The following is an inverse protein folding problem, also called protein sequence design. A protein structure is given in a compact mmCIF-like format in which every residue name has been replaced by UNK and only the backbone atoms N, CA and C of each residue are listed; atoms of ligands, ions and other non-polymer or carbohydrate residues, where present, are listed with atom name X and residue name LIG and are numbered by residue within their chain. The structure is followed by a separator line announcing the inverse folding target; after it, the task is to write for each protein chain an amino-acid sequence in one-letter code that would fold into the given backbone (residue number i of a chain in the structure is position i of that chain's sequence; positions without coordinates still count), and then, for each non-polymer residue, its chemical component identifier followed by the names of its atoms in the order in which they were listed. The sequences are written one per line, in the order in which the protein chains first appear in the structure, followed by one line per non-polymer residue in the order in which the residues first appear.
data_IF_899573203963
#
_entry.id   IF_899573203963
#
_cell.length_a   1.000
_cell.length_b   1.000
_cell.length_c   1.000
_cell.angle_alpha   90.00
_cell.angle_beta   90.00
_cell.angle_gamma   90.00
#
_symmetry.space_group_name_H-M   'P 1'
#
loop_
_entity.id
_entity.type
_entity.pdbx_description
1 polymer ?
#
# COMPACT_ATOMS: atom_id res chain seq x y z
N UNK A 1 5.39 -26.24 -2.26
CA UNK A 1 4.13 -25.38 -2.68
C UNK A 1 3.67 -24.02 -2.04
N UNK A 2 3.87 -22.72 -2.77
CA UNK A 2 3.81 -21.30 -1.78
C UNK A 2 2.41 -21.64 -1.90
N UNK A 3 1.44 -20.89 -0.77
CA UNK A 3 -0.02 -20.42 -0.85
C UNK A 3 -0.05 -19.71 -1.25
N UNK A 4 -0.67 -19.72 -2.50
CA UNK A 4 -0.81 -17.85 -3.45
C UNK A 4 -2.27 -17.96 -2.66
N UNK A 5 -2.26 -16.72 -2.19
CA UNK A 5 -3.20 -15.80 -1.72
C UNK A 5 -4.29 -15.56 -2.40
N UNK A 6 -5.61 -15.99 -2.59
CA UNK A 6 -6.72 -16.04 -3.56
C UNK A 6 -7.98 -15.54 -2.98
N UNK A 7 -8.15 -13.65 -2.79
CA UNK A 7 -8.79 -13.36 -1.46
C UNK A 7 -10.08 -12.89 -2.35
N UNK A 8 -11.57 -13.36 -1.58
CA UNK A 8 -12.78 -12.64 -2.26
C UNK A 8 -12.65 -11.14 -1.62
N UNK A 9 -11.88 -10.46 -0.99
CA UNK A 9 -11.50 -9.54 -0.36
C UNK A 9 -10.29 -8.97 -0.09
N UNK A 10 -9.73 -7.71 -0.49
CA UNK A 10 -8.07 -8.11 -0.40
C UNK A 10 -7.75 -6.52 0.58
N UNK A 11 -6.82 -6.61 1.32
CA UNK A 11 -6.66 -5.12 2.40
C UNK A 11 -5.12 -4.95 1.72
N UNK A 12 -5.27 -3.89 1.29
CA UNK A 12 -3.76 -3.56 0.14
C UNK A 12 -3.22 -2.45 1.85
N UNK A 13 -2.35 -2.71 2.12
CA UNK A 13 -1.80 -1.99 3.08
C UNK A 13 0.13 -1.19 2.27
N UNK A 14 -0.41 0.35 2.05
CA UNK A 14 0.86 0.62 1.34
C UNK A 14 2.21 1.34 2.27
N UNK A 15 2.88 0.47 2.09
CA UNK A 15 4.42 0.98 2.73
C UNK A 15 4.46 1.82 3.93
N UNK A 16 3.84 0.91 4.71
CA UNK A 16 3.35 1.20 6.49
C UNK A 16 5.00 1.13 7.23
N UNK A 17 6.23 1.30 6.15
CA UNK A 17 7.20 1.20 7.04
C UNK A 17 8.17 2.20 7.90
N UNK A 18 8.93 1.69 8.26
CA UNK A 18 9.63 2.57 9.63
C UNK A 18 9.63 3.92 9.42
N UNK A 19 10.83 3.87 7.87
CA UNK A 19 11.44 5.01 7.46
C UNK A 19 10.29 5.80 6.55
N UNK A 20 9.35 5.99 6.54
CA UNK A 20 7.49 6.65 6.83
C UNK A 20 7.41 7.01 7.80
N UNK A 21 7.16 6.70 9.01
CA UNK A 21 6.53 6.60 9.91
C UNK A 21 7.42 7.36 10.75
N UNK A 22 8.39 7.20 11.51
CA UNK A 22 9.44 7.79 11.81
C UNK A 22 10.89 7.97 12.06
N UNK A 23 11.07 7.07 10.67
CA UNK A 23 12.37 7.25 10.00
C UNK A 23 13.15 8.31 8.92
N UNK A 24 13.54 7.82 7.97
CA UNK A 24 14.32 8.81 7.23
C UNK A 24 13.44 9.66 6.37
N UNK A 25 12.60 9.61 6.13
CA UNK A 25 11.11 10.15 5.72
C UNK A 25 10.21 10.59 6.76
N UNK A 26 10.33 10.68 8.16
CA UNK A 26 9.13 10.31 8.83
C UNK A 26 8.45 11.45 8.30
N UNK A 27 6.99 11.02 8.74
CA UNK A 27 5.84 11.89 8.48
C UNK A 27 4.68 11.61 9.76
N UNK A 28 4.34 12.84 10.51
CA UNK A 28 3.74 12.89 11.59
C UNK A 28 2.35 12.12 11.33
N UNK A 29 1.63 12.46 9.66
CA UNK A 29 0.70 11.78 10.03
C UNK A 29 0.58 10.31 9.15
N UNK A 30 1.32 9.64 8.68
CA UNK A 30 1.40 8.27 8.61
C UNK A 30 1.63 7.90 10.26
N UNK A 31 2.59 8.55 11.00
CA UNK A 31 2.40 7.92 12.54
C UNK A 31 0.77 7.87 13.48
N UNK A 32 -0.14 8.62 13.06
CA UNK A 32 -0.93 8.83 13.52
C UNK A 32 -2.24 7.73 12.98
N UNK A 33 -1.68 6.91 12.06
CA UNK A 33 -2.75 6.26 10.97
C UNK A 33 -2.32 4.81 11.59
N UNK A 34 -1.10 4.49 12.30
CA UNK A 34 -0.29 2.97 12.48
C UNK A 34 -1.50 2.13 13.37
N UNK A 35 -1.66 2.85 14.78
CA UNK A 35 -2.73 1.98 15.62
C UNK A 35 -4.17 2.23 15.01
N UNK A 36 -4.90 3.09 14.01
CA UNK A 36 -5.77 2.87 13.59
C UNK A 36 -5.52 1.36 12.17
N UNK A 37 -4.70 1.13 11.51
CA UNK A 37 -4.31 0.36 10.55
C UNK A 37 -4.65 -1.02 11.40
N UNK A 38 -3.65 -1.12 12.48
CA UNK A 38 -3.64 -2.31 13.10
C UNK A 38 -4.78 -2.95 13.86
N UNK A 39 -5.63 -1.89 14.22
CA UNK A 39 -7.34 -2.29 14.75
C UNK A 39 -8.00 -2.87 13.19
N UNK A 40 -7.69 -2.09 12.83
CA UNK A 40 -8.76 -2.23 11.12
C UNK A 40 -8.27 -3.86 11.00
N UNK A 41 -7.25 -3.96 10.69
CA UNK A 41 -6.21 -5.56 10.45
C UNK A 41 -6.56 -6.18 11.66
N UNK A 42 -7.01 -6.58 12.72
CA UNK A 42 -7.77 -7.41 13.95
C UNK A 42 -8.99 -7.36 13.47
N UNK A 43 -9.91 -6.90 12.63
CA UNK A 43 -10.88 -6.91 12.51
C UNK A 43 -11.66 -7.77 11.10
N UNK A 44 -10.33 -7.14 9.73
CA UNK A 44 -10.65 -7.77 8.48
C UNK A 44 -11.11 -8.79 8.45
N UNK A 45 -11.98 -9.13 7.23
CA UNK A 45 -12.54 -10.67 7.17
C UNK A 45 -11.94 -10.69 5.35
N UNK A 46 -10.56 -11.20 5.03
CA UNK A 46 -10.29 -11.69 3.64
C UNK A 46 -8.77 -11.44 3.70
N UNK A 47 -8.02 -11.18 2.52
CA UNK A 47 -6.57 -11.35 2.43
C UNK A 47 -6.31 -9.99 2.96
N UNK A 48 -5.03 -10.24 3.33
CA UNK A 48 -4.05 -9.05 3.71
C UNK A 48 -2.91 -9.20 2.74
N UNK A 49 -2.37 -7.82 1.82
CA UNK A 49 -1.32 -7.40 1.17
C UNK A 49 -0.37 -6.58 1.58
N UNK A 50 0.35 -6.33 2.00
CA UNK A 50 1.41 -5.39 2.47
C UNK A 50 2.54 -5.13 1.09
N UNK A 51 2.50 -3.84 0.65
CA UNK A 51 3.72 -3.06 -0.36
C UNK A 51 4.71 -2.45 0.64
N UNK A 52 5.90 -2.98 0.10
CA UNK A 52 7.06 -2.21 0.58
C UNK A 52 7.76 -1.81 0.28
N UNK A 53 8.43 -0.47 -0.11
CA UNK A 53 9.62 0.09 -1.03
C UNK A 53 10.61 -0.32 -0.31
N UNK A 54 11.61 -0.70 -1.35
CA UNK A 54 12.72 -1.55 -1.39
C UNK A 54 13.76 -1.10 -2.40
N UNK A 55 15.06 -0.17 -1.83
CA UNK A 55 16.04 0.11 -2.83
C UNK A 55 17.06 -0.30 -2.42
N UNK A 56 18.30 -0.38 -3.02
CA UNK A 56 19.78 -0.49 -2.89
C UNK A 56 20.82 0.43 -3.00
N UNK A 57 21.28 0.27 -1.54
CA UNK A 57 22.24 1.31 -1.74
C UNK A 57 23.15 1.70 -2.80
N UNK A 58 23.57 1.04 -3.26
CA UNK A 58 24.57 1.17 -4.57
C UNK A 58 23.86 1.53 -5.79
N UNK A 59 22.30 1.29 -6.55
CA UNK A 59 21.87 2.09 -7.15
C UNK A 59 21.06 3.19 -6.85
N UNK A 60 20.27 3.53 -6.09
CA UNK A 60 19.45 4.39 -5.58
C UNK A 60 19.79 5.53 -6.08
N UNK A 61 20.92 6.42 -5.74
CA UNK A 61 21.31 7.63 -6.39
C UNK A 61 21.17 7.85 -7.60
N UNK A 62 21.02 6.94 -8.08
CA UNK A 62 21.30 6.91 -9.87
C UNK A 62 20.36 7.29 -10.47
N UNK A 63 19.27 6.68 -9.23
CA UNK A 63 17.60 6.90 -10.12
C UNK A 63 16.90 8.24 -10.24
N UNK A 64 16.02 8.66 -10.69
CA UNK A 64 15.30 9.97 -10.99
C UNK A 64 14.64 10.00 -9.50
N UNK A 65 14.23 9.27 -8.80
CA UNK A 65 13.66 9.40 -7.23
C UNK A 65 14.80 9.45 -6.64
N UNK A 66 16.01 8.70 -6.04
CA UNK A 66 16.77 9.01 -5.62
C UNK A 66 17.97 10.57 -6.11
N UNK A 67 17.39 11.04 -6.36
CA UNK A 67 18.20 12.60 -7.10
C UNK A 67 17.08 13.29 -6.41
N UNK A 68 15.86 13.18 -6.37
CA UNK A 68 15.12 14.47 -5.68
C UNK A 68 14.48 14.23 -4.23
N UNK A 69 14.32 12.22 -4.02
CA UNK A 69 13.65 11.76 -2.50
C UNK A 69 14.98 11.50 -1.55
N UNK A 70 15.04 11.86 -0.19
CA UNK A 70 16.66 11.26 0.53
C UNK A 70 16.50 9.63 0.60
N UNK A 71 17.52 9.36 0.64
CA UNK A 71 17.74 7.86 1.18
C UNK A 71 16.79 7.24 2.10
N UNK A 72 16.15 6.19 2.13
CA UNK A 72 15.35 5.49 2.53
C UNK A 72 15.40 4.39 1.96
N UNK A 73 14.41 3.37 2.84
CA UNK A 73 13.96 1.79 2.62
C UNK A 73 15.19 0.94 2.17
N UNK A 74 16.21 0.99 2.72
CA UNK A 74 17.07 0.74 1.97
C UNK A 74 16.78 -1.17 2.31
N UNK A 75 17.16 -2.20 1.71
CA UNK A 75 16.51 -3.60 1.97
C UNK A 75 17.32 -4.37 2.77
N UNK A 76 16.91 -4.91 3.61
CA UNK A 76 17.33 -5.40 4.68
C UNK A 76 17.53 -4.58 6.37
N UNK A 77 17.13 -3.39 6.24
CA UNK A 77 17.69 -2.11 7.06
C UNK A 77 16.16 -2.31 8.18
N UNK A 78 15.75 -1.33 9.63
CA UNK A 78 15.51 -1.10 10.30
C UNK A 78 14.31 -0.30 9.21
N UNK A 79 14.56 0.58 8.66
CA UNK A 79 13.36 1.39 7.76
C UNK A 79 12.82 1.06 7.34
N UNK A 80 13.26 -0.12 6.33
CA UNK A 80 12.31 -0.52 5.52
C UNK A 80 11.34 -1.62 5.90
N UNK A 81 11.80 -2.34 6.90
CA UNK A 81 10.82 -2.94 7.52
C UNK A 81 9.71 -2.52 7.89
N UNK A 82 8.10 -3.19 7.79
CA UNK A 82 6.92 -2.58 8.16
C UNK A 82 6.58 -2.57 9.75
N UNK A 83 6.23 -1.48 9.87
CA UNK A 83 5.76 -1.09 11.33
C UNK A 83 5.63 -2.65 12.11
N UNK A 84 6.31 -2.56 13.69
CA UNK A 84 5.97 -3.63 14.00
C UNK A 84 4.51 -4.16 15.23
N UNK A 85 3.80 -3.01 15.39
CA UNK A 85 2.75 -3.08 15.47
C UNK A 85 1.18 -3.19 14.56
N UNK A 86 1.68 -2.99 13.50
CA UNK A 86 0.86 -3.50 12.45
C UNK A 86 1.03 -4.69 11.59
N UNK A 87 2.53 -5.29 12.15
CA UNK A 87 2.87 -6.23 11.63
C UNK A 87 2.47 -7.87 12.36
N UNK A 88 2.88 -7.18 13.72
CA UNK A 88 1.71 -8.07 14.90
C UNK A 88 0.20 -8.32 14.94
N UNK A 89 -0.32 -6.77 14.41
CA UNK A 89 -1.94 -7.00 14.03
C UNK A 89 -2.12 -8.41 12.96
N UNK A 90 -1.37 -8.15 12.01
CA UNK A 90 -1.51 -9.05 10.77
C UNK A 90 -1.31 -10.46 11.19
N UNK A 91 -0.31 -10.43 12.18
CA UNK A 91 -0.06 -12.25 12.42
C UNK A 91 -0.88 -13.04 13.27
N UNK A 92 -1.15 -11.90 14.40
CA UNK A 92 -2.68 -12.13 15.61
C UNK A 92 -3.45 -12.18 15.26
N UNK A 93 -4.06 -11.72 13.53
CA UNK A 93 -5.20 -11.72 13.25
C UNK A 93 -5.19 -13.39 12.21
N UNK A 94 -6.38 -14.25 12.09
CA UNK A 94 -6.66 -15.60 11.26
C UNK A 94 -6.63 -15.29 9.85
N UNK A 95 -6.35 -14.32 9.20
CA UNK A 95 -5.88 -13.82 7.77
C UNK A 95 -4.48 -14.20 7.34
N UNK A 96 -4.95 -14.64 6.20
CA UNK A 96 -3.85 -14.95 5.14
C UNK A 96 -3.02 -13.57 4.61
N UNK A 97 -1.42 -13.30 4.50
CA UNK A 97 -0.73 -12.05 4.13
C UNK A 97 0.07 -12.43 3.55
N UNK A 98 0.39 -11.42 2.19
CA UNK A 98 1.79 -11.70 1.54
C UNK A 98 2.73 -10.35 1.91
N UNK A 99 3.80 -10.08 1.70
CA UNK A 99 4.23 -8.88 1.51
C UNK A 99 5.32 -9.00 -0.08
N UNK A 100 5.01 -7.79 -0.92
CA UNK A 100 4.89 -7.49 -2.30
C UNK A 100 6.07 -6.55 -2.08
N UNK A 101 7.52 -6.71 -2.74
CA UNK A 101 8.60 -6.30 -2.19
C UNK A 101 8.27 -5.10 -3.76
N UNK A 102 8.58 -3.77 -3.59
CA UNK A 102 8.46 -3.36 -5.06
C UNK A 102 9.92 -2.14 -5.11
N UNK A 103 10.40 -1.55 -6.02
CA UNK A 103 11.42 -0.63 -6.27
C UNK A 103 10.97 0.87 -6.68
N UNK A 104 9.68 0.79 -7.09
CA UNK A 104 8.82 1.83 -7.54
C UNK A 104 7.78 2.55 -6.56
N UNK A 105 7.54 3.47 -7.42
CA UNK A 105 5.77 3.85 -6.21
C UNK A 105 4.49 3.21 -6.30
N UNK A 106 4.19 2.42 -7.34
CA UNK A 106 3.60 1.28 -7.18
C UNK A 106 4.02 -0.12 -7.27
N UNK A 107 3.46 -0.82 -7.21
CA UNK A 107 3.78 -2.07 -7.56
C UNK A 107 3.24 -2.38 -8.90
N UNK A 108 4.36 -2.67 -9.73
CA UNK A 108 4.22 -2.58 -11.57
C UNK A 108 2.87 -3.86 -11.86
N UNK A 109 3.46 -4.86 -11.10
CA UNK A 109 2.32 -5.59 -11.90
C UNK A 109 0.74 -5.99 -11.19
N UNK A 110 0.41 -4.69 -10.94
CA UNK A 110 -0.70 -4.44 -10.36
C UNK A 110 -1.58 -3.93 -11.46
N UNK A 111 -0.58 -3.35 -12.69
CA UNK A 111 -1.04 -3.08 -14.09
C UNK A 111 -1.84 -4.19 -15.29
N UNK A 112 -0.93 -5.31 -14.85
CA UNK A 112 -1.15 -6.63 -15.54
C UNK A 112 -1.99 -7.70 -15.09
N UNK A 113 -2.92 -7.63 -15.38
CA UNK A 113 -4.02 -8.71 -15.05
C UNK A 113 -3.02 -10.28 -15.13
N UNK A 114 -3.08 -10.54 -16.44
CA UNK A 114 -1.77 -11.60 -17.05
C UNK A 114 -0.64 -11.91 -16.12
N UNK A 115 0.16 -10.77 -15.96
CA UNK A 115 1.52 -11.02 -15.03
C UNK A 115 1.34 -11.15 -13.55
N UNK A 116 0.66 -11.49 -12.79
CA UNK A 116 -0.35 -11.79 -11.89
C UNK A 116 -0.72 -13.36 -11.30
N UNK A 117 -1.01 -13.57 -12.58
CA UNK A 117 -0.71 -15.25 -12.95
C UNK A 117 0.68 -16.08 -12.29
N UNK A 118 1.56 -15.22 -12.84
CA UNK A 118 2.76 -15.19 -12.70
C UNK A 118 3.69 -14.94 -11.38
N UNK A 119 2.45 -14.20 -10.34
CA UNK A 119 2.79 -14.11 -8.92
C UNK A 119 2.61 -14.96 -8.18
N UNK A 120 3.77 -15.91 -8.21
CA UNK A 120 3.53 -16.88 -6.47
C UNK A 120 2.75 -16.85 -5.23
N UNK A 121 2.37 -15.57 -5.25
CA UNK A 121 2.39 -14.81 -3.91
C UNK A 121 0.82 -14.51 -4.09
N UNK A 122 -0.11 -13.73 -4.34
CA UNK A 122 -1.20 -13.12 -4.64
C UNK A 122 -2.11 -13.47 -6.31
N UNK A 123 -3.29 -14.06 -6.29
CA UNK A 123 -4.17 -13.73 -7.57
C UNK A 123 -5.46 -12.80 -7.15
N UNK A 124 -4.96 -11.92 -7.88
CA UNK A 124 -6.51 -11.22 -7.60
C UNK A 124 -7.27 -11.50 -9.03
N UNK A 125 -7.99 -12.61 -9.22
CA UNK A 125 -8.62 -13.01 -10.75
C UNK A 125 -10.31 -12.59 -9.70
N UNK A 126 -10.75 -13.23 -10.67
CA UNK A 126 -12.36 -12.69 -11.01
C UNK A 126 -13.14 -12.71 -9.59
N UNK A 127 -12.85 -13.94 -9.07
CA UNK A 127 -13.32 -14.22 -7.39
C UNK A 127 -13.09 -12.58 -6.54
N UNK A 128 -12.21 -11.69 -6.73
CA UNK A 128 -11.65 -10.72 -5.64
C UNK A 128 -12.61 -9.66 -6.18
N UNK A 129 -13.60 -9.73 -5.07
CA UNK A 129 -14.60 -8.38 -5.32
C UNK A 129 -14.03 -7.22 -4.93
N UNK A 130 -13.24 -6.88 -4.17
CA UNK A 130 -12.87 -5.45 -3.31
C UNK A 130 -11.59 -5.64 -3.11
N UNK A 131 -11.15 -4.76 -4.11
CA UNK A 131 -9.90 -4.12 -2.72
C UNK A 131 -9.87 -2.98 -1.78
N UNK A 132 -9.66 -2.89 -0.44
CA UNK A 132 -9.68 -1.73 0.17
C UNK A 132 -7.83 -1.35 0.13
N UNK A 133 -7.96 -0.07 0.20
CA UNK A 133 -6.86 0.68 0.10
C UNK A 133 -6.21 1.29 1.15
N UNK A 134 -5.05 1.59 2.08
CA UNK A 134 -4.67 2.19 3.38
C UNK A 134 -3.26 2.25 3.19
N UNK A 135 -2.74 3.71 3.80
CA UNK A 135 -1.44 3.89 4.20
C UNK A 135 -0.92 4.93 3.55
N UNK A 136 0.34 5.13 3.28
CA UNK A 136 1.35 5.96 2.79
C UNK A 136 2.24 5.84 1.65
N UNK A 137 2.36 7.01 1.18
CA UNK A 137 1.96 8.39 0.82
C UNK A 137 0.57 8.18 0.11
N UNK A 138 -0.78 8.88 0.69
CA UNK A 138 -2.07 9.15 0.26
C UNK A 138 -1.40 9.83 -1.53
N UNK A 139 -0.48 10.22 -1.83
CA UNK A 139 -0.48 11.32 -2.76
C UNK A 139 0.91 10.94 -3.77
N UNK A 140 1.33 9.46 -3.38
CA UNK A 140 2.28 8.86 -4.23
C UNK A 140 1.99 7.56 -4.23
N UNK A 141 2.34 6.47 -3.35
CA UNK A 141 2.30 5.40 -3.15
C UNK A 141 0.96 4.75 -3.26
N UNK A 142 -0.23 5.24 -2.56
CA UNK A 142 -1.39 4.91 -2.58
C UNK A 142 -2.11 5.69 -3.91
N UNK A 143 -1.76 6.77 -4.05
CA UNK A 143 -2.47 7.05 -5.36
C UNK A 143 -2.08 6.28 -6.48
N UNK A 144 -0.83 5.65 -7.03
CA UNK A 144 -0.53 5.35 -8.21
C UNK A 144 -0.22 3.57 -7.72
N UNK A 145 -1.08 3.29 -6.22
CA UNK A 145 -1.10 1.48 -6.59
C UNK A 145 -2.51 1.11 -7.10
N UNK A 146 -3.23 2.64 -6.57
CA UNK A 146 -4.91 2.60 -6.69
C UNK A 146 -4.99 3.01 -8.30
N UNK A 147 -4.38 3.29 -9.03
CA UNK A 147 -4.40 4.09 -10.38
C UNK A 147 -3.73 2.43 -11.04
N UNK A 148 -2.81 1.62 -10.21
CA UNK A 148 -2.40 0.52 -11.57
C UNK A 148 -3.21 -0.69 -11.61
N UNK A 149 -4.03 -1.02 -9.73
CA UNK A 149 -4.63 -1.59 -9.66
C UNK A 149 -6.42 -1.27 -10.70
N UNK A 150 -6.94 0.12 -10.85
CA UNK A 150 -7.93 0.31 -11.87
C UNK A 150 -7.34 0.28 -13.51
N UNK A 151 -6.18 0.17 -13.98
CA UNK A 151 -6.04 -0.01 -14.84
C UNK A 151 -5.76 -1.96 -15.44
N UNK A 152 -5.43 -2.68 -14.31
CA UNK A 152 -5.54 -4.20 -14.57
C UNK A 152 -7.03 -4.65 -14.58
N UNK A 153 -7.45 -4.07 -13.77
CA UNK A 153 -8.72 -4.49 -12.88
C UNK A 153 -10.19 -3.40 -13.60
N UNK A 154 -10.34 -3.11 -14.51
CA UNK A 154 -11.35 -2.41 -14.76
C UNK A 154 -12.79 -2.46 -14.04
N UNK A 155 -13.25 -3.60 -13.98
CA UNK A 155 -14.44 -3.59 -13.50
C UNK A 155 -14.61 -4.46 -11.73
N UNK A 156 -13.18 -4.26 -11.22
CA UNK A 156 -12.80 -4.35 -9.74
C UNK A 156 -13.33 -3.24 -8.88
N UNK A 157 -14.12 -3.35 -7.50
CA UNK A 157 -14.61 -2.44 -6.35
C UNK A 157 -13.13 -2.14 -5.91
N UNK A 158 -12.44 -0.98 -6.20
CA UNK A 158 -10.99 -0.45 -5.30
C UNK A 158 -11.98 0.88 -4.65
N UNK A 159 -11.53 0.53 -2.94
CA UNK A 159 -11.90 1.78 -2.27
C UNK A 159 -10.40 2.09 -1.64
N UNK A 160 -10.80 3.72 -1.31
CA UNK A 160 -9.44 3.96 -0.23
C UNK A 160 -9.82 4.29 0.78
N UNK A 161 -9.95 3.86 2.07
CA UNK A 161 -9.99 4.98 3.27
C UNK A 161 -9.28 5.91 3.48
N UNK A 162 -9.82 6.67 3.32
CA UNK A 162 -9.19 8.26 3.83
C UNK A 162 -8.72 8.33 5.24
N UNK A 163 -9.51 8.11 6.23
CA UNK A 163 -8.70 8.03 7.61
C UNK A 163 -7.75 7.31 7.79
N UNK A 164 -7.59 6.59 7.06
CA UNK A 164 -6.54 5.11 7.11
C UNK A 164 -5.17 5.86 6.16
N UNK A 165 -5.42 6.98 5.52
CA UNK A 165 -4.10 7.08 4.69
C UNK A 165 -3.61 8.11 5.52
N UNK A 166 -2.30 8.48 5.04
CA UNK A 166 -1.63 9.42 5.25
C UNK A 166 -0.84 10.29 4.09
N UNK A 167 -1.17 11.21 3.70
CA UNK A 167 -0.24 12.47 2.61
C UNK A 167 0.97 13.10 2.92
N UNK A 168 1.48 13.56 2.31
CA UNK A 168 2.79 14.28 2.35
C UNK A 168 2.31 15.50 2.94
N UNK A 169 1.38 16.11 2.56
CA UNK A 169 0.77 17.18 3.37
C UNK A 169 -0.75 17.17 3.24
N UNK A 170 -1.36 17.56 4.56
CA UNK A 170 -2.87 17.97 3.89
C UNK A 170 -3.29 18.11 2.73
N UNK A 171 -3.08 19.17 1.65
CA UNK A 171 -3.54 19.57 0.72
C UNK A 171 -3.00 18.49 -0.18
N UNK A 172 -2.20 18.18 -0.58
CA UNK A 172 -1.48 17.05 -1.49
C UNK A 172 -2.60 15.80 -1.30
N UNK A 173 -2.99 15.21 0.42
CA UNK A 173 -3.74 14.61 0.48
C UNK A 173 -5.19 14.42 -0.24
N UNK A 174 -5.89 15.49 -0.23
CA UNK A 174 -7.22 15.99 -0.43
C UNK A 174 -7.22 15.75 -1.81
N UNK A 175 -6.22 16.40 -2.57
CA UNK A 175 -5.96 16.38 -4.32
C UNK A 175 -5.75 15.00 -4.77
N UNK A 176 -5.09 14.18 -3.66
CA UNK A 176 -4.87 12.35 -4.19
C UNK A 176 -6.03 11.88 -4.27
N UNK A 177 -7.08 12.28 -3.17
CA UNK A 177 -8.24 11.56 -2.73
C UNK A 177 -9.58 12.62 -4.13
N UNK A 178 -9.36 13.12 -4.01
CA UNK A 178 -9.86 13.94 -5.82
C UNK A 178 -9.58 13.13 -6.89
N UNK A 179 -8.18 13.05 -6.89
CA UNK A 179 -8.29 12.53 -8.06
C UNK A 179 -8.41 11.16 -8.71
N UNK A 180 -8.63 10.32 -7.56
CA UNK A 180 -8.96 8.93 -7.56
C UNK A 180 -10.41 8.68 -7.46
N UNK A 181 -11.51 9.63 -6.65
CA UNK A 181 -12.88 9.67 -7.27
C UNK A 181 -12.77 9.94 -8.59
N UNK A 182 -11.89 10.62 -9.24
CA UNK A 182 -12.27 11.23 -10.86
C UNK A 182 -11.70 9.71 -12.22
N UNK A 183 -11.44 9.15 -11.33
CA UNK A 183 -11.09 7.43 -11.71
C UNK A 183 -11.71 5.99 -11.21
N UNK A 184 -12.79 6.74 -10.94
CA UNK A 184 -13.46 5.85 -10.48
C UNK A 184 -13.07 4.89 -9.49
N UNK A 185 -12.27 5.04 -8.23
CA UNK A 185 -12.13 4.89 -7.29
C UNK A 185 -12.95 5.13 -6.15
N UNK A 186 -13.54 4.62 -5.50
CA UNK A 186 -14.74 5.04 -4.16
C UNK A 186 -13.12 5.60 -3.10
N UNK A 187 -13.80 6.82 -2.61
CA UNK A 187 -13.19 7.63 -1.33
C UNK A 187 -14.26 7.21 0.08
N UNK A 188 -13.58 6.44 0.85
CA UNK A 188 -14.85 6.06 1.94
C UNK A 188 -13.71 7.18 3.16
N UNK A 189 -14.66 7.37 4.52
CA UNK A 189 -14.05 7.96 5.48
C UNK A 189 -13.42 9.19 5.37
N UNK A 190 -14.08 10.29 4.24
CA UNK A 190 -13.24 11.40 4.12
C UNK A 190 -14.06 12.42 5.02
N UNK A 191 -13.49 12.72 6.04
CA UNK A 191 -14.76 14.01 7.14
C UNK A 191 -14.90 15.18 6.81
N UNK A 192 -13.86 15.64 5.34
CA UNK A 192 -14.41 16.65 4.38
C UNK A 192 -14.90 16.98 3.29
N UNK A 193 -15.40 15.74 2.85
CA UNK A 193 -16.13 15.76 1.73
C UNK A 193 -17.64 15.71 2.00
#
# INVERSE_FOLDING_TARGET
MQNILTPTRLLLVVDMQNDFIDGALANPAAKKIVTPIADFIRTWEGGIAFTMDGHSRSTYAKTEEGKRIPPHCFAFEHGSAINSEIMRAATESKNDYVLLDKATFGFPEFADNDSLLAMDEIDLNEYCQEVVICGTCTDICVLTNALLLRTGYPSMKITVDASLCAGTTPEKHKIALELMRGCAIDVINDEEG
#
